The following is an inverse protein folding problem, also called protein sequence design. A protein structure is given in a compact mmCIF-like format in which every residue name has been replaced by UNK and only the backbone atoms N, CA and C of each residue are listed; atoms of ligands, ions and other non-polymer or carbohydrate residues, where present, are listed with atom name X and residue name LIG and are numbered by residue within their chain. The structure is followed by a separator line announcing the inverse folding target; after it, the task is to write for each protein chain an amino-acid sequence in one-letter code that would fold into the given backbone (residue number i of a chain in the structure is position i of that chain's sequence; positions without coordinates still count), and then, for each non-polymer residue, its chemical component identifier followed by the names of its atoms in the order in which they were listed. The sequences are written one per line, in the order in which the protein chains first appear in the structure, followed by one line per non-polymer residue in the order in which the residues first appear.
data_IF_315074414414
#
_entry.id   IF_315074414414
#
_cell.length_a   1.000
_cell.length_b   1.000
_cell.length_c   1.000
_cell.angle_alpha   90.00
_cell.angle_beta   90.00
_cell.angle_gamma   90.00
#
_symmetry.space_group_name_H-M   'P 1'
#
loop_
_entity.id
_entity.type
_entity.pdbx_description
1 polymer ?
#
# COMPACT_ATOMS: atom_id res chain seq x y z
N UNK A 1 5.58 38.16 -5.58
CA UNK A 1 6.49 36.79 -5.17
C UNK A 1 5.49 36.11 -4.08
N UNK A 2 5.66 37.18 -2.55
CA UNK A 2 5.48 36.48 -1.26
C UNK A 2 3.68 36.33 -1.41
N UNK A 3 3.08 36.77 -1.82
CA UNK A 3 1.31 36.20 -2.22
C UNK A 3 0.90 34.96 -3.02
N UNK A 4 1.73 34.65 -4.19
CA UNK A 4 1.96 33.75 -5.03
C UNK A 4 2.34 32.32 -4.12
N UNK A 5 3.44 32.15 -3.05
CA UNK A 5 4.04 31.61 -2.30
C UNK A 5 3.09 30.83 -1.32
N UNK A 6 2.41 32.03 -0.75
CA UNK A 6 1.41 31.70 0.21
C UNK A 6 -0.13 31.33 -0.70
N UNK A 7 -0.31 31.97 -1.28
CA UNK A 7 -1.62 31.14 -2.04
C UNK A 7 -0.83 29.30 -3.06
N UNK A 8 0.52 29.04 -2.91
CA UNK A 8 0.71 27.72 -3.38
C UNK A 8 0.65 26.57 -2.00
N UNK A 9 1.07 27.22 -1.07
CA UNK A 9 1.10 26.53 0.26
C UNK A 9 -0.13 26.57 0.15
N UNK A 10 -1.58 27.42 0.85
CA UNK A 10 -2.71 27.32 0.99
C UNK A 10 -3.55 26.18 0.32
N UNK A 11 -3.18 26.07 -1.16
CA UNK A 11 -3.43 25.16 -2.09
C UNK A 11 -2.65 23.85 -1.85
N UNK A 12 -1.72 23.49 -1.05
CA UNK A 12 -1.07 22.84 -1.37
C UNK A 12 -1.28 21.85 0.20
N UNK A 13 -1.69 22.76 1.13
CA UNK A 13 -2.42 22.46 2.33
C UNK A 13 -3.83 21.69 2.32
N UNK A 14 -4.54 22.35 1.61
CA UNK A 14 -6.03 21.89 1.08
C UNK A 14 -5.97 20.54 0.14
N UNK A 15 -4.88 20.05 -0.83
CA UNK A 15 -4.67 19.64 -1.40
C UNK A 15 -4.42 18.10 -0.63
N UNK A 16 -3.10 18.11 0.30
CA UNK A 16 -2.56 17.64 1.53
C UNK A 16 -4.16 17.18 2.60
N UNK A 17 -4.73 18.26 2.87
CA UNK A 17 -6.06 17.81 3.38
C UNK A 17 -7.17 17.37 2.99
N UNK A 18 -7.38 17.07 1.58
CA UNK A 18 -7.86 16.51 0.78
C UNK A 18 -7.52 15.19 0.35
N UNK A 19 -5.96 14.86 0.49
CA UNK A 19 -5.48 13.42 0.20
C UNK A 19 -5.67 12.68 1.69
N UNK A 20 -6.11 13.71 3.09
CA UNK A 20 -6.39 12.65 3.90
C UNK A 20 -8.20 12.71 4.02
N UNK A 21 -8.37 12.97 3.34
CA UNK A 21 -9.86 12.05 3.61
C UNK A 21 -9.55 10.28 3.14
N UNK A 22 -10.41 9.91 4.63
CA UNK A 22 -10.28 8.60 4.68
C UNK A 22 -10.55 7.42 3.33
N UNK A 23 -9.93 7.24 2.55
CA UNK A 23 -10.09 6.03 2.13
C UNK A 23 -10.19 4.78 3.12
N UNK A 24 -11.25 4.06 2.75
CA UNK A 24 -11.95 2.94 3.70
C UNK A 24 -11.90 1.67 2.78
N UNK A 25 -11.18 0.97 3.57
CA UNK A 25 -11.51 -0.67 3.13
C UNK A 25 -12.41 -1.36 3.24
N UNK A 26 -13.57 -1.75 2.33
CA UNK A 26 -14.75 -2.29 2.91
C UNK A 26 -15.15 -4.36 2.13
N UNK A 27 -14.80 -5.23 3.41
CA UNK A 27 -14.51 -6.49 3.11
C UNK A 27 -16.20 -6.90 3.15
N UNK A 28 -16.40 -7.78 2.32
CA UNK A 28 -18.14 -8.62 1.95
C UNK A 28 -18.20 -9.62 1.48
N UNK A 29 -18.52 -10.27 2.17
CA UNK A 29 -18.58 -11.97 1.83
C UNK A 29 -19.84 -12.42 1.43
N UNK A 30 -20.02 -13.06 -0.06
CA UNK A 30 -21.58 -12.92 -0.48
C UNK A 30 -21.57 -14.72 -0.91
N UNK A 31 -22.82 -15.08 0.19
CA UNK A 31 -23.43 -15.35 0.45
C UNK A 31 -24.03 -16.69 -0.36
N UNK A 32 -24.16 -16.28 -1.22
CA UNK A 32 -25.14 -16.86 -2.64
C UNK A 32 -24.74 -16.41 -3.88
N UNK A 33 -24.93 -17.38 -5.10
CA UNK A 33 -24.59 -17.15 -6.40
C UNK A 33 -25.33 -15.61 -6.55
N UNK A 34 -26.19 -14.83 -6.44
CA UNK A 34 -26.81 -13.82 -6.72
C UNK A 34 -25.93 -12.77 -6.08
N UNK A 35 -26.03 -12.42 -5.00
CA UNK A 35 -24.47 -11.86 -4.24
C UNK A 35 -23.24 -11.41 -4.60
N UNK A 36 -22.72 -12.99 -5.19
CA UNK A 36 -21.73 -13.16 -5.88
C UNK A 36 -21.29 -12.62 -7.14
N UNK A 37 -22.48 -12.73 -7.79
CA UNK A 37 -22.92 -12.12 -9.75
C UNK A 37 -22.91 -10.65 -9.64
N UNK A 38 -23.80 -9.70 -8.65
CA UNK A 38 -23.88 -8.38 -8.48
C UNK A 38 -22.27 -7.94 -8.39
N UNK A 39 -21.08 -8.88 -7.22
CA UNK A 39 -19.93 -8.07 -6.90
C UNK A 39 -19.48 -8.28 -8.51
N UNK A 40 -19.78 -9.68 -8.90
CA UNK A 40 -18.62 -9.75 -10.54
C UNK A 40 -18.82 -8.80 -11.34
N UNK A 41 -19.88 -8.02 -11.38
CA UNK A 41 -20.80 -7.25 -12.42
C UNK A 41 -20.09 -5.72 -12.17
N UNK A 42 -20.10 -5.55 -10.65
CA UNK A 42 -19.61 -4.13 -9.91
C UNK A 42 -17.91 -4.53 -10.50
N UNK A 43 -17.16 -5.16 -10.55
CA UNK A 43 -15.96 -5.79 -10.80
C UNK A 43 -15.75 -5.44 -12.31
N UNK A 44 -16.61 -6.12 -13.18
CA UNK A 44 -16.23 -6.16 -14.28
C UNK A 44 -16.70 -4.90 -15.10
N UNK A 45 -17.55 -3.66 -14.21
CA UNK A 45 -17.70 -2.49 -14.26
C UNK A 45 -17.55 -1.56 -13.23
N UNK A 46 -15.72 -1.51 -13.12
CA UNK A 46 -15.54 -1.16 -11.92
C UNK A 46 -14.93 0.86 -12.49
N UNK A 47 -15.79 1.30 -11.47
CA UNK A 47 -15.68 2.75 -11.57
C UNK A 47 -14.23 3.77 -11.36
N UNK A 48 -13.76 4.02 -11.51
CA UNK A 48 -12.09 4.89 -10.75
C UNK A 48 -11.79 4.98 -9.66
N UNK A 49 -13.35 5.27 -8.91
CA UNK A 49 -13.43 4.90 -7.49
C UNK A 49 -13.55 4.02 -6.77
N UNK A 50 -13.42 2.92 -7.13
CA UNK A 50 -13.29 1.72 -6.16
C UNK A 50 -12.24 0.72 -7.09
N UNK A 51 -11.01 0.49 -5.62
CA UNK A 51 -9.87 -0.46 -6.29
C UNK A 51 -10.26 -1.94 -5.85
N UNK A 52 -9.82 -2.60 -6.00
CA UNK A 52 -10.60 -4.67 -6.02
C UNK A 52 -9.10 -4.57 -5.44
N UNK A 53 -8.68 -4.94 -4.01
CA UNK A 53 -7.52 -5.63 -3.64
C UNK A 53 -8.05 -7.12 -3.13
N UNK A 54 -9.44 -7.67 -3.02
CA UNK A 54 -9.41 -8.74 -3.10
C UNK A 54 -10.52 -8.95 -4.38
N UNK A 55 -10.52 -9.21 -5.72
CA UNK A 55 -12.12 -9.45 -6.34
C UNK A 55 -12.45 -10.82 -6.22
N UNK A 56 -13.66 -10.78 -6.56
CA UNK A 56 -15.12 -11.65 -6.33
C UNK A 56 -14.18 -12.77 -7.17
N UNK A 57 -14.50 -13.92 -6.16
CA UNK A 57 -13.80 -15.25 -6.66
C UNK A 57 -15.10 -16.54 -6.72
N UNK A 58 -15.60 -16.44 -5.57
CA UNK A 58 -16.59 -17.47 -4.99
C UNK A 58 -17.14 -17.34 -3.67
N UNK A 59 -18.68 -18.35 -4.09
CA UNK A 59 -19.39 -17.99 -2.08
C UNK A 59 -18.33 -18.33 -1.25
N UNK A 60 -18.88 -17.63 -0.08
CA UNK A 60 -18.01 -17.32 1.01
C UNK A 60 -16.39 -17.09 1.37
N UNK A 61 -16.21 -16.41 -0.06
CA UNK A 61 -14.69 -16.00 -0.11
C UNK A 61 -14.61 -14.58 -0.06
N UNK A 62 -14.05 -13.62 0.55
CA UNK A 62 -14.18 -12.13 1.02
C UNK A 62 -13.78 -11.32 -0.12
N UNK A 63 -15.00 -10.22 -0.57
CA UNK A 63 -14.37 -9.32 -1.60
C UNK A 63 -13.91 -8.33 -0.94
N UNK A 64 -12.87 -7.19 -0.92
CA UNK A 64 -12.17 -6.62 -0.12
C UNK A 64 -12.10 -5.14 -0.95
N UNK A 65 -13.10 -4.27 -1.15
CA UNK A 65 -12.94 -3.00 -1.88
C UNK A 65 -12.56 -1.63 -1.53
N UNK A 66 -11.31 -1.53 -1.60
CA UNK A 66 -10.74 0.65 -1.15
C UNK A 66 -11.55 1.34 -2.09
N UNK A 67 -12.51 2.05 -1.25
CA UNK A 67 -13.27 3.36 -1.40
C UNK A 67 -12.55 4.67 -1.64
N UNK A 68 -12.86 5.23 -2.46
CA UNK A 68 -12.51 6.59 -2.51
C UNK A 68 -13.37 7.71 -1.24
N UNK A 69 -13.10 8.54 -0.71
CA UNK A 69 -13.75 9.51 0.03
C UNK A 69 -14.93 9.61 -0.67
N UNK A 70 -14.62 10.41 -1.73
CA UNK A 70 -15.96 10.82 -2.32
C UNK A 70 -17.43 9.72 -2.81
N UNK A 71 -16.91 8.55 -2.82
CA UNK A 71 -17.73 7.41 -3.30
C UNK A 71 -18.20 6.70 -2.50
N UNK A 72 -17.59 7.04 -0.93
CA UNK A 72 -18.16 6.33 0.01
C UNK A 72 -19.43 6.48 0.59
N UNK A 73 -20.17 7.44 0.49
CA UNK A 73 -21.80 7.64 0.98
C UNK A 73 -22.58 6.72 -0.20
N UNK A 74 -22.64 6.98 -1.60
CA UNK A 74 -22.76 6.26 -2.53
C UNK A 74 -22.63 4.50 -2.81
N UNK A 75 -21.54 4.37 -2.50
CA UNK A 75 -21.40 2.86 -2.05
C UNK A 75 -21.78 2.39 -1.11
N UNK A 76 -21.87 2.96 0.56
CA UNK A 76 -22.97 2.26 1.35
C UNK A 76 -24.54 1.79 1.05
N UNK A 77 -24.71 3.28 0.69
CA UNK A 77 -26.08 3.37 0.16
C UNK A 77 -26.10 1.82 -0.91
N UNK A 78 -25.61 2.33 -1.93
CA UNK A 78 -25.86 0.77 -2.46
C UNK A 78 -25.62 -0.88 -2.32
N UNK A 79 -24.73 -1.03 -1.25
CA UNK A 79 -24.43 -1.48 0.13
C UNK A 79 -25.80 -2.41 0.63
N UNK A 80 -26.31 -1.18 1.32
CA UNK A 80 -27.81 -0.84 1.89
C UNK A 80 -28.99 -1.32 1.07
N UNK A 81 -29.13 -1.17 0.14
CA UNK A 81 -29.91 -1.31 -1.45
C UNK A 81 -30.31 -2.47 -1.75
N UNK A 82 -28.44 -3.11 -2.01
CA UNK A 82 -28.51 -4.68 -2.45
C UNK A 82 -28.70 -5.16 -1.65
N UNK A 83 -28.72 -5.40 0.30
CA UNK A 83 -29.07 -5.85 1.10
C UNK A 83 -27.58 -6.62 1.59
N UNK A 84 -26.47 -5.76 1.29
CA UNK A 84 -25.19 -6.54 1.63
C UNK A 84 -24.61 -6.65 3.59
N UNK A 85 -24.36 -7.43 3.70
CA UNK A 85 -23.40 -7.77 4.92
C UNK A 85 -22.21 -7.55 4.46
N UNK A 86 -21.65 -6.23 5.34
CA UNK A 86 -20.20 -5.82 5.10
C UNK A 86 -19.34 -5.61 5.92
N UNK A 87 -18.41 -5.41 6.78
CA UNK A 87 -17.00 -5.03 7.64
C UNK A 87 -16.25 -3.97 7.37
N UNK A 88 -15.97 -3.23 7.45
CA UNK A 88 -15.24 -2.07 7.29
C UNK A 88 -13.28 -2.51 8.04
N UNK A 89 -12.69 -3.34 7.26
CA UNK A 89 -11.30 -3.74 7.08
C UNK A 89 -10.49 -2.71 7.66
N UNK A 90 -10.69 -1.62 6.90
CA UNK A 90 -9.62 -0.45 7.13
C UNK A 90 -10.58 0.41 7.14
N UNK A 91 -10.31 1.41 8.43
CA UNK A 91 -11.53 2.63 8.29
C UNK A 91 -10.76 3.96 7.53
N UNK A 92 -9.34 4.09 8.01
CA UNK A 92 -8.60 4.95 6.98
C UNK A 92 -7.48 4.73 6.77
N UNK A 93 -6.74 4.22 5.39
CA UNK A 93 -5.87 4.20 4.89
C UNK A 93 -4.87 5.06 4.81
N UNK A 94 -4.91 6.33 4.77
CA UNK A 94 -4.08 6.59 5.19
C UNK A 94 -3.24 6.92 6.72
N UNK A 95 -4.19 7.02 7.38
CA UNK A 95 -3.75 6.84 8.80
C UNK A 95 -2.94 5.79 9.22
N UNK A 96 -3.72 4.77 8.51
CA UNK A 96 -2.64 3.19 8.41
C UNK A 96 -1.57 3.43 7.75
N UNK A 97 -1.19 4.14 6.83
CA UNK A 97 0.34 4.45 5.84
C UNK A 97 1.02 5.30 6.66
N UNK A 98 0.33 6.55 7.27
CA UNK A 98 1.43 7.29 8.40
C UNK A 98 1.88 6.74 9.29
N UNK A 99 1.00 6.14 10.19
CA UNK A 99 1.62 5.01 11.53
C UNK A 99 2.96 3.97 11.02
N UNK A 100 3.06 3.39 9.53
CA UNK A 100 3.99 2.67 9.00
C UNK A 100 5.17 3.11 8.33
N UNK A 101 4.64 4.23 8.13
CA UNK A 101 5.58 4.81 7.41
C UNK A 101 6.97 6.31 8.41
N UNK A 102 6.25 6.91 9.33
CA UNK A 102 6.71 7.73 10.33
C UNK A 102 7.68 7.22 11.23
N UNK A 103 7.32 5.63 11.90
CA UNK A 103 8.73 4.75 12.35
C UNK A 103 9.78 4.66 11.28
N UNK A 104 9.62 5.16 10.18
CA UNK A 104 10.77 4.70 9.43
C UNK A 104 11.64 5.42 9.02
N UNK A 105 10.77 6.84 8.54
CA UNK A 105 11.34 7.95 8.67
C UNK A 105 12.10 8.61 9.97
N UNK A 106 11.78 8.69 11.27
CA UNK A 106 11.92 8.83 12.20
C UNK A 106 12.71 7.90 13.67
N UNK A 107 12.65 6.86 12.71
CA UNK A 107 13.21 5.39 13.74
C UNK A 107 14.99 5.64 13.68
N UNK A 108 15.61 6.72 13.48
CA UNK A 108 16.51 6.80 13.36
C UNK A 108 17.21 7.94 15.05
N UNK A 109 15.81 7.96 15.51
CA UNK A 109 15.39 9.03 16.76
C UNK A 109 14.36 8.49 17.83
N UNK A 110 14.69 7.62 18.48
CA UNK A 110 13.61 7.34 19.65
C UNK A 110 12.72 5.76 19.11
N UNK A 111 13.00 4.84 20.25
CA UNK A 111 12.14 3.82 20.98
C UNK A 111 10.97 4.27 21.32
N UNK A 112 10.20 5.26 21.04
CA UNK A 112 8.80 5.72 21.30
C UNK A 112 7.78 5.18 20.98
N UNK A 113 7.83 4.55 20.00
CA UNK A 113 6.23 3.89 19.38
C UNK A 113 7.22 2.30 19.03
N UNK A 114 6.88 1.61 20.00
CA UNK A 114 7.57 0.33 20.21
C UNK A 114 6.23 -0.55 19.05
N UNK A 115 5.76 -1.01 17.91
CA UNK A 115 5.26 -2.40 17.91
C UNK A 115 6.89 -2.67 17.49
N UNK A 116 7.24 -3.52 18.37
CA UNK A 116 8.44 -4.46 17.92
C UNK A 116 8.13 -5.52 17.20
N UNK A 117 8.50 -5.24 15.54
CA UNK A 117 8.60 -6.53 14.79
C UNK A 117 9.99 -6.97 15.10
N UNK A 118 10.07 -8.40 15.47
CA UNK A 118 11.06 -8.91 16.45
C UNK A 118 12.01 -8.91 15.32
N UNK A 119 13.10 -8.13 15.53
CA UNK A 119 14.70 -7.80 15.02
C UNK A 119 15.29 -9.14 15.53
N UNK A 120 15.22 -10.27 14.78
CA UNK A 120 16.07 -11.50 14.97
C UNK A 120 17.21 -11.15 14.35
N UNK A 121 18.05 -10.05 14.01
CA UNK A 121 18.81 -9.93 13.40
C UNK A 121 19.58 -8.84 14.36
N UNK A 122 20.79 -9.90 14.82
CA UNK A 122 21.67 -9.36 16.00
C UNK A 122 23.03 -9.15 15.76
N UNK A 123 23.16 -9.55 14.33
CA UNK A 123 24.37 -9.59 13.19
C UNK A 123 25.12 -8.24 12.40
N UNK A 124 25.75 -7.77 13.18
CA UNK A 124 26.06 -6.25 13.08
C UNK A 124 27.32 -6.23 11.50
N UNK A 125 27.03 -5.68 9.97
CA UNK A 125 28.21 -4.94 9.26
C UNK A 125 27.53 -5.39 7.97
N UNK A 126 26.77 -6.00 7.35
CA UNK A 126 26.73 -6.22 6.38
C UNK A 126 24.99 -6.62 5.25
N UNK A 127 23.99 -7.14 6.24
CA UNK A 127 22.97 -7.13 5.87
C UNK A 127 21.99 -5.83 6.06
N UNK A 128 20.98 -5.53 4.98
CA UNK A 128 19.80 -4.93 5.21
C UNK A 128 18.91 -5.34 6.42
N UNK A 129 18.78 -4.85 7.66
CA UNK A 129 18.07 -5.46 8.73
C UNK A 129 16.34 -5.38 8.14
N UNK A 130 16.45 -7.42 8.36
CA UNK A 130 15.55 -7.70 8.07
C UNK A 130 14.12 -7.37 9.07
N UNK A 131 12.88 -7.34 8.73
CA UNK A 131 11.40 -6.37 9.46
C UNK A 131 11.41 -5.08 8.72
N UNK A 132 11.85 -4.51 7.96
CA UNK A 132 11.73 -3.00 7.11
C UNK A 132 11.06 -3.49 5.69
N UNK A 133 10.34 -2.42 4.90
CA UNK A 133 10.48 -1.92 3.74
C UNK A 133 11.40 -1.41 3.16
N UNK A 134 12.34 -1.40 2.14
CA UNK A 134 12.97 -0.72 1.80
C UNK A 134 12.99 0.10 0.43
N UNK A 135 13.13 1.32 0.33
CA UNK A 135 13.25 1.80 -1.47
C UNK A 135 14.28 0.97 -2.32
N UNK A 136 13.94 1.32 -3.76
CA UNK A 136 14.15 0.40 -4.55
C UNK A 136 15.93 0.87 -4.68
N UNK A 137 16.70 1.59 -4.49
CA UNK A 137 17.59 2.22 -4.71
C UNK A 137 18.78 1.51 -3.48
N UNK A 138 18.13 1.08 -2.31
CA UNK A 138 18.62 0.71 -0.90
C UNK A 138 18.63 -0.98 -1.69
N UNK A 139 17.80 -1.48 -2.15
CA UNK A 139 18.32 -2.93 -2.59
C UNK A 139 19.21 -2.90 -3.41
N UNK A 140 19.68 -2.33 -4.46
CA UNK A 140 20.37 -2.10 -5.20
C UNK A 140 21.48 -2.06 -4.94
N UNK A 141 21.92 -0.92 -3.97
CA UNK A 141 22.91 -0.88 -3.37
C UNK A 141 23.27 -1.62 -2.38
N UNK A 142 22.38 -2.44 -1.86
CA UNK A 142 22.60 -4.07 -1.19
C UNK A 142 23.22 -5.34 -1.84
N UNK A 143 22.48 -4.97 -3.22
CA UNK A 143 22.91 -6.18 -3.36
C UNK A 143 24.08 -6.11 -4.35
N UNK A 144 24.48 -5.09 -4.93
CA UNK A 144 25.73 -4.38 -5.09
C UNK A 144 27.07 -4.98 -4.17
N UNK A 145 26.38 -4.60 -2.93
CA UNK A 145 27.29 -4.96 -1.90
C UNK A 145 27.07 -6.50 -1.08
N UNK A 146 26.16 -7.39 -1.65
CA UNK A 146 26.62 -8.90 -1.52
C UNK A 146 27.21 -9.50 -2.56
N UNK A 147 27.41 -8.79 -3.87
CA UNK A 147 27.90 -9.49 -4.96
C UNK A 147 30.11 -8.39 -4.52
N UNK A 148 30.03 -7.82 -4.35
CA UNK A 148 31.47 -7.31 -3.72
C UNK A 148 31.76 -8.44 -2.46
N UNK A 149 31.30 -8.42 -1.28
CA UNK A 149 31.58 -9.44 -0.37
C UNK A 149 31.74 -10.55 -0.55
N UNK A 150 30.47 -11.39 -1.34
CA UNK A 150 30.92 -13.05 -1.94
C UNK A 150 30.55 -13.22 -2.85
N UNK A 151 31.57 -12.43 -3.73
CA UNK A 151 31.73 -12.67 -5.74
C UNK A 151 32.55 -13.92 -5.71
N UNK A 152 32.92 -14.58 -5.03
CA UNK A 152 33.01 -16.06 -4.94
C UNK A 152 31.63 -16.89 -5.66
N UNK A 153 30.54 -16.70 -5.08
CA UNK A 153 29.52 -16.99 -4.55
C UNK A 153 28.36 -16.56 -5.13
N UNK A 154 28.43 -15.20 -5.58
CA UNK A 154 27.31 -13.95 -5.54
C UNK A 154 27.98 -13.43 -6.71
N UNK A 155 26.55 -13.48 -8.24
CA UNK A 155 26.98 -12.49 -9.13
C UNK A 155 25.19 -11.85 -9.49
N UNK A 156 25.55 -10.28 -9.81
CA UNK A 156 24.52 -9.27 -9.91
C UNK A 156 24.38 -9.36 -11.43
N UNK A 157 23.10 -9.86 -11.97
CA UNK A 157 22.93 -9.86 -13.52
C UNK A 157 21.73 -8.91 -13.67
N UNK A 158 21.79 -8.45 -14.54
CA UNK A 158 20.49 -6.83 -14.91
C UNK A 158 19.90 -8.12 -15.95
N UNK A 159 18.78 -8.82 -15.99
CA UNK A 159 17.78 -9.23 -17.11
C UNK A 159 17.15 -8.05 -18.03
N UNK A 160 17.08 -6.65 -17.95
CA UNK A 160 16.79 -5.56 -18.55
C UNK A 160 16.01 -4.27 -18.06
N UNK A 161 14.79 -3.34 -18.62
CA UNK A 161 14.99 -2.41 -17.93
C UNK A 161 13.84 -2.72 -18.06
N UNK A 162 12.95 -1.94 -16.89
CA UNK A 162 11.37 -1.74 -16.69
C UNK A 162 10.57 -0.21 -17.69
N UNK A 163 9.68 -0.12 -17.97
CA UNK A 163 8.65 1.04 -18.72
C UNK A 163 9.19 2.19 -18.31
N UNK A 164 9.68 2.68 -17.23
CA UNK A 164 10.45 3.84 -16.72
C UNK A 164 12.06 3.52 -16.47
N UNK A 165 12.43 2.95 -17.78
CA UNK A 165 14.26 2.71 -17.77
C UNK A 165 15.03 2.31 -16.75
N UNK A 166 14.43 1.64 -15.65
CA UNK A 166 15.39 1.27 -14.44
C UNK A 166 15.94 -0.07 -14.66
N UNK A 167 16.36 -0.37 -14.61
CA UNK A 167 16.89 -1.88 -14.61
C UNK A 167 16.46 -3.01 -13.86
N UNK A 168 16.82 -4.21 -14.11
CA UNK A 168 15.76 -5.12 -13.49
C UNK A 168 16.88 -6.22 -12.86
N UNK A 169 17.17 -5.96 -11.67
CA UNK A 169 18.48 -6.45 -10.87
C UNK A 169 18.11 -7.95 -10.87
N UNK A 170 18.91 -9.15 -10.54
CA UNK A 170 18.30 -10.05 -10.19
C UNK A 170 19.82 -10.80 -9.22
N UNK A 171 19.97 -11.26 -8.68
CA UNK A 171 21.33 -12.27 -7.98
C UNK A 171 21.01 -13.81 -8.39
N UNK A 172 21.90 -14.29 -8.79
CA UNK A 172 22.97 -15.51 -8.55
C UNK A 172 23.83 -15.83 -8.33
#
# INVERSE_FOLDING_TARGET
MLIQIALLCVIFENAFAKFSSAFAVYQIIPRNDRELKILSELYENTDEFLDFWRPPSSINNSVDIMVYPEMRRNFTDWLHIAGFQYEIAIKDLAELILKREIPRRFGYLHNLFGEHRLKDDRSSSSTLPMGEYYSYDEIVQWMRNLERLHGNIVRLISIGTTHQGRSILGVV
#
